data_IF_097541070328
#
_entry.id   IF_097541070328
#
_cell.length_a   1.000
_cell.length_b   1.000
_cell.length_c   1.000
_cell.angle_alpha   90.00
_cell.angle_beta   90.00
_cell.angle_gamma   90.00
#
_symmetry.space_group_name_H-M   'P 1'
#
loop_
_entity.id
_entity.type
_entity.pdbx_description
1 polymer ?
#
# COMPACT_ATOMS: atom_id res chain seq x y z
N UNK A 1 -12.12 -10.39 -22.96
CA UNK A 1 -13.23 -11.92 -22.37
C UNK A 1 -13.14 -12.68 -21.17
N UNK A 2 -13.95 -13.13 -20.56
CA UNK A 2 -14.22 -14.31 -19.73
C UNK A 2 -13.51 -15.51 -19.95
N UNK A 3 -11.93 -16.18 -18.85
CA UNK A 3 -12.08 -17.42 -19.07
C UNK A 3 -13.56 -18.26 -18.93
N UNK A 4 -13.05 -19.54 -19.58
CA UNK A 4 -14.32 -20.45 -19.91
C UNK A 4 -14.57 -21.21 -18.59
N UNK A 5 -13.96 -20.99 -17.90
CA UNK A 5 -14.03 -21.81 -16.35
C UNK A 5 -14.20 -20.97 -15.52
N UNK A 6 -15.06 -19.23 -15.74
CA UNK A 6 -15.31 -18.85 -14.43
C UNK A 6 -15.95 -19.03 -13.27
N UNK A 7 -16.87 -20.14 -13.72
CA UNK A 7 -17.48 -20.83 -12.48
C UNK A 7 -16.87 -21.18 -11.41
N UNK A 8 -15.93 -21.79 -11.78
CA UNK A 8 -14.67 -22.31 -10.50
C UNK A 8 -14.29 -21.31 -9.62
N UNK A 9 -13.78 -19.77 -10.84
CA UNK A 9 -13.31 -18.60 -10.01
C UNK A 9 -14.55 -18.10 -8.76
N UNK A 10 -15.70 -18.39 -9.10
CA UNK A 10 -16.70 -18.52 -8.53
C UNK A 10 -16.85 -19.43 -7.18
N UNK A 11 -17.21 -20.50 -7.14
CA UNK A 11 -16.82 -21.27 -6.32
C UNK A 11 -16.04 -21.30 -5.85
N UNK A 12 -14.67 -21.12 -5.72
CA UNK A 12 -13.42 -20.40 -5.22
C UNK A 12 -13.81 -19.13 -4.58
N UNK A 13 -14.04 -18.19 -4.96
CA UNK A 13 -14.76 -16.95 -3.98
C UNK A 13 -15.72 -17.49 -2.94
N UNK A 14 -16.78 -18.16 -3.58
CA UNK A 14 -17.62 -18.37 -2.34
C UNK A 14 -17.35 -19.22 -0.90
N UNK A 15 -16.14 -20.38 -1.80
CA UNK A 15 -15.72 -21.50 -0.82
C UNK A 15 -14.73 -20.46 0.39
N UNK A 16 -14.03 -19.81 0.07
CA UNK A 16 -13.19 -19.28 0.67
C UNK A 16 -13.68 -18.10 1.63
N UNK A 17 -14.84 -17.38 0.79
CA UNK A 17 -15.58 -16.45 1.94
C UNK A 17 -16.47 -16.78 2.93
N UNK A 18 -17.07 -18.27 2.24
CA UNK A 18 -17.30 -18.40 4.14
C UNK A 18 -16.99 -19.33 4.73
N UNK A 19 -15.48 -19.66 4.38
CA UNK A 19 -14.50 -20.49 5.18
C UNK A 19 -13.28 -19.46 6.25
N UNK A 20 -13.27 -18.40 5.67
CA UNK A 20 -12.60 -17.18 6.44
C UNK A 20 -13.10 -16.21 7.24
N UNK A 21 -13.25 -17.19 8.35
CA UNK A 21 -13.89 -16.32 9.98
C UNK A 21 -14.43 -14.90 9.65
N UNK A 22 -13.82 -14.01 10.44
CA UNK A 22 -13.70 -12.57 9.96
C UNK A 22 -13.75 -12.14 8.86
N UNK A 23 -12.53 -12.80 8.12
CA UNK A 23 -11.93 -12.32 6.82
C UNK A 23 -12.49 -12.61 5.44
N UNK A 24 -13.57 -13.13 5.39
CA UNK A 24 -14.53 -13.76 4.46
C UNK A 24 -14.34 -12.80 2.83
N UNK A 25 -14.11 -11.41 3.11
CA UNK A 25 -14.05 -10.28 2.55
C UNK A 25 -12.55 -10.40 1.43
N UNK A 26 -12.01 -11.13 2.41
CA UNK A 26 -10.31 -11.27 1.52
C UNK A 26 -10.65 -12.06 0.57
N UNK A 27 -11.46 -13.03 0.03
CA UNK A 27 -11.56 -13.68 -1.35
C UNK A 27 -12.64 -13.31 -2.16
N UNK A 28 -12.85 -11.83 -1.40
CA UNK A 28 -13.62 -11.26 -2.80
C UNK A 28 -13.17 -10.19 -2.94
N UNK A 29 -12.11 -10.51 -3.04
CA UNK A 29 -10.97 -8.96 -3.63
C UNK A 29 -9.84 -9.47 -4.10
N UNK A 30 -9.04 -9.00 -4.86
CA UNK A 30 -7.33 -8.71 -5.29
C UNK A 30 -6.81 -7.84 -4.60
N UNK A 31 -5.41 -7.73 -4.01
CA UNK A 31 -5.05 -6.44 -3.61
C UNK A 31 -3.70 -5.84 -4.17
N UNK A 32 -3.95 -4.80 -4.91
CA UNK A 32 -2.56 -4.06 -5.33
C UNK A 32 -2.36 -3.32 -4.36
N UNK A 33 -0.81 -3.40 -4.11
CA UNK A 33 -0.35 -2.66 -2.48
C UNK A 33 1.13 -1.77 -3.08
N UNK A 34 0.93 -0.57 -3.05
CA UNK A 34 1.95 0.27 -3.28
C UNK A 34 2.27 1.59 -2.45
N UNK A 35 3.07 2.22 -2.89
CA UNK A 35 3.50 3.61 -1.67
C UNK A 35 2.80 4.73 -2.28
N UNK A 36 1.80 5.71 -1.29
CA UNK A 36 1.28 7.11 -1.74
C UNK A 36 1.31 7.69 -2.75
N UNK A 37 2.56 7.84 -3.26
CA UNK A 37 3.17 8.24 -4.15
C UNK A 37 2.44 7.55 -5.60
N UNK A 38 3.12 6.67 -5.48
CA UNK A 38 2.49 5.62 -6.39
C UNK A 38 1.03 5.43 -6.77
N UNK A 39 0.02 6.01 -5.44
CA UNK A 39 -1.03 5.50 -5.69
C UNK A 39 -1.40 6.26 -6.64
N UNK A 40 -1.38 7.53 -6.21
CA UNK A 40 -2.01 9.03 -6.87
C UNK A 40 -1.60 9.06 -8.18
N UNK A 41 -0.49 8.54 -8.79
CA UNK A 41 0.12 8.47 -10.03
C UNK A 41 -0.95 7.48 -10.72
N UNK A 42 -1.48 6.64 -9.93
CA UNK A 42 -2.28 5.49 -10.48
C UNK A 42 -3.67 5.94 -10.99
N UNK A 43 -3.93 6.75 -9.70
CA UNK A 43 -5.59 7.86 -9.75
C UNK A 43 -5.06 8.37 -10.52
N UNK A 44 -4.96 9.68 -11.40
CA UNK A 44 -4.22 10.85 -12.24
C UNK A 44 -4.66 9.95 -13.53
N UNK A 45 -3.75 9.02 -13.82
CA UNK A 45 -3.46 8.23 -14.96
C UNK A 45 -5.09 7.29 -14.93
N UNK A 46 -5.62 6.59 -14.11
CA UNK A 46 -6.59 5.60 -14.28
C UNK A 46 -5.98 3.85 -14.43
N UNK A 47 -4.94 3.88 -14.74
CA UNK A 47 -4.46 2.74 -14.91
C UNK A 47 -3.42 1.97 -13.81
N UNK A 48 -3.18 0.87 -13.29
CA UNK A 48 -1.95 0.47 -13.37
C UNK A 48 -1.10 -0.01 -14.23
N UNK A 49 0.68 0.26 -14.60
CA UNK A 49 1.40 -0.42 -15.24
C UNK A 49 2.12 -1.36 -14.82
N UNK A 50 2.65 -2.13 -15.50
CA UNK A 50 3.93 -2.79 -15.32
C UNK A 50 4.67 -2.09 -15.15
N UNK A 51 5.67 -2.95 -14.28
CA UNK A 51 7.18 -2.15 -13.91
C UNK A 51 8.17 -2.48 -15.50
N UNK A 52 8.14 -3.06 -16.42
CA UNK A 52 8.17 -2.90 -17.34
C UNK A 52 7.27 -1.80 -18.31
N UNK A 53 6.34 -1.66 -18.20
CA UNK A 53 5.99 -0.44 -18.93
C UNK A 53 6.10 0.95 -18.07
N UNK A 54 6.38 1.02 -16.84
CA UNK A 54 6.70 1.97 -16.11
C UNK A 54 8.36 2.74 -16.54
N UNK A 55 9.02 1.63 -16.84
CA UNK A 55 10.50 1.85 -17.29
C UNK A 55 10.59 2.09 -18.77
N UNK A 56 9.51 1.83 -19.44
CA UNK A 56 9.30 2.42 -21.00
C UNK A 56 8.87 3.73 -21.07
N UNK A 57 7.70 4.12 -20.39
CA UNK A 57 7.29 5.17 -20.39
C UNK A 57 7.79 6.70 -19.60
N UNK A 58 9.21 6.43 -18.79
CA UNK A 58 10.31 6.84 -17.96
C UNK A 58 9.31 7.56 -16.66
N UNK A 59 8.23 6.86 -16.32
CA UNK A 59 7.56 7.30 -15.24
C UNK A 59 7.96 7.09 -13.90
N UNK A 60 8.29 8.55 -12.94
CA UNK A 60 9.15 7.90 -11.73
C UNK A 60 7.80 6.92 -11.05
N UNK A 61 8.72 6.22 -9.93
CA UNK A 61 7.85 5.15 -9.37
C UNK A 61 8.65 4.88 -7.93
N UNK A 62 8.23 5.20 -6.93
CA UNK A 62 8.85 4.56 -6.00
C UNK A 62 8.34 3.08 -5.52
N UNK A 63 9.54 2.56 -5.66
CA UNK A 63 9.58 1.02 -5.52
C UNK A 63 10.14 0.31 -3.44
N UNK A 64 9.04 0.16 -3.71
CA UNK A 64 8.60 -0.68 -1.82
C UNK A 64 9.53 -2.09 -1.54
N UNK A 65 9.90 -2.41 -2.73
CA UNK A 65 11.11 -3.91 -2.68
C UNK A 65 12.00 -3.83 -2.46
N UNK A 66 12.84 -4.61 -2.03
CA UNK A 66 13.93 -4.90 -1.46
C UNK A 66 14.81 -5.04 -3.01
N UNK A 67 15.99 -4.08 -3.04
CA UNK A 67 16.94 -3.70 -4.58
C UNK A 67 17.45 -5.63 -4.99
N UNK A 68 17.64 -6.40 -3.30
CA UNK A 68 18.02 -7.45 -4.25
C UNK A 68 17.01 -8.55 -4.86
N UNK A 69 15.83 -8.43 -4.20
CA UNK A 69 14.79 -9.04 -5.05
C UNK A 69 14.52 -8.05 -6.27
N UNK A 70 14.54 -7.08 -6.32
CA UNK A 70 14.43 -6.12 -7.99
C UNK A 70 15.27 -6.97 -8.74
N UNK A 71 16.77 -6.63 -8.19
CA UNK A 71 17.83 -7.53 -9.21
C UNK A 71 17.86 -8.61 -9.42
N UNK A 72 17.25 -9.39 -8.60
CA UNK A 72 16.93 -10.86 -9.17
C UNK A 72 15.53 -11.60 -9.86
N UNK A 73 14.75 -10.66 -9.66
CA UNK A 73 13.83 -10.78 -10.67
C UNK A 73 14.00 -10.47 -12.08
N UNK A 74 13.52 -11.69 -12.44
CA UNK A 74 13.36 -12.14 -13.87
C UNK A 74 12.97 -11.35 -15.12
N UNK A 75 13.51 -10.59 -15.87
CA UNK A 75 12.82 -9.76 -16.66
C UNK A 75 11.41 -9.58 -17.35
N UNK A 76 11.13 -11.14 -17.06
CA UNK A 76 9.72 -11.86 -17.69
C UNK A 76 8.40 -11.64 -16.33
N UNK A 77 9.16 -11.37 -15.33
CA UNK A 77 8.00 -11.44 -14.12
C UNK A 77 7.94 -9.18 -13.89
N UNK A 78 8.74 -8.77 -14.54
CA UNK A 78 8.39 -7.30 -14.59
C UNK A 78 7.36 -6.63 -15.68
N UNK A 79 7.03 -7.83 -16.51
CA UNK A 79 5.91 -7.66 -17.21
C UNK A 79 4.48 -7.37 -16.70
N UNK A 80 4.35 -7.82 -15.31
CA UNK A 80 3.20 -8.15 -14.94
C UNK A 80 2.62 -7.17 -13.96
N UNK A 81 0.96 -6.67 -13.92
CA UNK A 81 0.71 -5.77 -12.45
C UNK A 81 0.42 -7.33 -11.83
N UNK A 82 0.77 -7.06 -10.13
CA UNK A 82 0.47 -8.23 -9.43
C UNK A 82 -0.32 -7.37 -8.61
N UNK A 83 -0.92 -8.63 -8.21
CA UNK A 83 -2.25 -8.43 -7.16
C UNK A 83 -1.93 -9.96 -6.19
N UNK A 84 -2.14 -9.72 -5.31
CA UNK A 84 -2.05 -10.72 -4.15
C UNK A 84 -3.74 -10.72 -3.90
N UNK A 85 -3.62 -12.46 -3.45
CA UNK A 85 -4.86 -12.77 -3.10
C UNK A 85 -5.50 -12.30 -1.84
N UNK A 86 -4.46 -12.09 -1.04
CA UNK A 86 -4.74 -11.32 0.33
C UNK A 86 -3.86 -9.96 1.18
N UNK A 87 -4.22 -9.53 1.85
CA UNK A 87 -3.47 -8.98 2.62
C UNK A 87 -2.43 -8.97 3.71
N UNK A 88 -1.75 -8.80 4.23
CA UNK A 88 -0.42 -8.83 5.27
C UNK A 88 0.21 -10.02 4.82
N UNK A 89 1.08 -9.97 3.36
CA UNK A 89 1.71 -11.24 3.15
C UNK A 89 2.94 -10.94 3.98
N UNK A 90 4.30 -11.48 3.65
CA UNK A 90 5.57 -11.22 4.27
C UNK A 90 6.34 -10.47 3.79
N UNK A 91 6.23 -10.28 2.43
CA UNK A 91 6.48 -8.99 1.41
C UNK A 91 6.57 -7.83 1.86
N UNK A 92 4.51 -7.69 2.33
CA UNK A 92 4.10 -6.21 3.17
C UNK A 92 4.99 -6.20 4.81
N UNK A 93 4.82 -7.22 5.30
CA UNK A 93 5.72 -7.54 6.88
C UNK A 93 6.94 -6.73 6.53
N UNK A 94 7.80 -7.19 5.65
CA UNK A 94 9.05 -6.62 5.39
C UNK A 94 9.11 -5.28 5.29
N UNK A 95 8.28 -5.12 4.55
CA UNK A 95 8.87 -2.94 3.61
C UNK A 95 7.51 -2.14 4.43
N UNK A 96 6.33 -2.61 5.08
CA UNK A 96 5.45 -1.74 5.43
C UNK A 96 6.02 -0.81 6.93
N UNK A 97 5.33 0.80 6.26
CA UNK A 97 5.58 1.41 7.54
C UNK A 97 7.62 2.28 7.49
N UNK A 98 7.33 3.38 8.62
CA UNK A 98 8.40 4.33 8.15
C UNK A 98 9.31 3.67 9.51
N UNK A 99 10.87 3.34 9.07
CA UNK A 99 11.75 2.94 10.12
C UNK A 99 13.13 3.56 10.14
N UNK A 100 14.21 3.56 10.99
CA UNK A 100 15.26 3.75 10.61
C UNK A 100 16.02 2.96 9.72
N UNK A 101 16.97 3.08 8.62
CA UNK A 101 17.64 2.37 7.67
C UNK A 101 17.87 0.59 8.15
N UNK A 102 18.39 0.60 9.97
CA UNK A 102 19.19 -0.07 10.19
C UNK A 102 17.80 -0.73 11.04
N UNK A 103 16.96 -1.03 10.70
CA UNK A 103 15.37 -1.65 11.12
C UNK A 103 15.19 -1.78 9.71
N UNK A 104 15.58 -1.65 8.69
CA UNK A 104 14.70 -2.58 7.23
C UNK A 104 15.24 -3.53 7.00
N UNK A 105 14.96 -4.49 6.51
CA UNK A 105 15.37 -5.81 5.88
C UNK A 105 16.13 -5.46 4.41
N UNK A 106 16.63 -5.65 4.30
CA UNK A 106 17.35 -5.50 2.61
C UNK A 106 16.87 -4.57 1.98
N UNK A 107 16.95 -3.11 3.16
CA UNK A 107 16.31 -1.73 2.22
C UNK A 107 15.17 -1.66 2.08
N UNK A 108 13.96 -3.04 1.96
CA UNK A 108 12.42 -3.00 1.81
C UNK A 108 11.96 -1.62 2.78
N UNK A 109 11.24 -1.37 1.92
CA UNK A 109 10.60 -0.04 2.52
C UNK A 109 9.42 0.61 1.72
N UNK A 110 8.23 0.43 1.85
CA UNK A 110 6.87 1.44 1.88
C UNK A 110 6.24 1.98 3.03
N UNK A 111 6.70 3.38 2.78
CA UNK A 111 6.82 4.45 3.90
C UNK A 111 4.85 4.64 4.25
N UNK A 112 4.47 4.86 3.34
CA UNK A 112 2.96 5.06 3.45
C UNK A 112 1.78 4.21 2.38
N UNK A 113 1.51 2.91 2.93
CA UNK A 113 0.78 2.02 2.28
C UNK A 113 -0.53 2.46 1.95
N UNK A 114 -1.17 2.28 0.55
CA UNK A 114 -2.09 2.20 0.12
C UNK A 114 -2.78 1.22 -0.41
N UNK A 115 -3.29 0.21 -0.13
CA UNK A 115 -4.34 -1.15 -1.20
C UNK A 115 -4.93 -0.53 -1.76
N UNK A 116 -5.01 -1.40 -3.33
CA UNK A 116 -6.15 -1.04 -4.47
C UNK A 116 -7.04 -2.04 -4.22
N UNK A 117 -8.66 -2.35 -3.86
CA UNK A 117 -9.17 -3.93 -3.85
C UNK A 117 -9.61 -3.76 -4.89
N UNK A 118 -9.48 -4.66 -5.79
CA UNK A 118 -10.39 -4.90 -7.02
C UNK A 118 -11.31 -6.20 -6.71
N UNK A 119 -12.27 -6.22 -7.84
CA UNK A 119 -13.22 -7.30 -7.33
C UNK A 119 -12.74 -8.63 -8.08
N UNK A 120 -12.42 -9.59 -7.05
CA UNK A 120 -12.05 -10.84 -7.15
C UNK A 120 -12.47 -11.86 -8.50
N UNK A 121 -13.77 -11.49 -8.52
CA UNK A 121 -14.23 -12.50 -9.92
C UNK A 121 -14.00 -12.04 -11.24
N UNK A 122 -14.11 -10.52 -11.25
CA UNK A 122 -14.06 -9.25 -12.83
C UNK A 122 -12.54 -9.73 -12.81
N UNK A 123 -11.76 -9.50 -11.93
CA UNK A 123 -10.16 -9.39 -11.99
C UNK A 123 -9.34 -10.93 -11.92
N UNK A 124 -9.91 -12.19 -11.30
CA UNK A 124 -9.22 -13.22 -11.92
C UNK A 124 -9.93 -13.82 -12.94
N UNK A 125 -11.01 -13.76 -13.44
CA UNK A 125 -11.81 -14.28 -14.41
C UNK A 125 -11.28 -13.70 -16.22
N UNK A 126 -10.39 -12.42 -16.03
CA UNK A 126 -9.88 -12.28 -17.29
C UNK A 126 -9.32 -13.23 -17.92
N UNK A 127 -9.95 -12.91 -19.04
CA UNK A 127 -9.09 -13.66 -20.20
C UNK A 127 -7.65 -13.69 -19.81
N UNK A 128 -6.94 -12.59 -20.38
CA UNK A 128 -5.22 -12.62 -19.81
C UNK A 128 -4.57 -12.51 -18.45
N UNK A 129 -5.85 -13.12 -17.37
CA UNK A 129 -5.12 -13.21 -16.37
C UNK A 129 -4.23 -14.63 -16.28
N UNK A 130 -3.30 -14.40 -15.27
CA UNK A 130 -2.12 -15.19 -15.00
C UNK A 130 -1.91 -15.99 -13.25
N UNK A 131 -1.70 -17.07 -13.14
CA UNK A 131 -1.69 -17.19 -11.38
C UNK A 131 -0.71 -17.73 -10.97
N UNK A 132 0.17 -17.37 -9.75
CA UNK A 132 1.21 -17.85 -9.39
C UNK A 132 1.24 -18.55 -8.08
N UNK A 133 1.80 -19.81 -8.18
CA UNK A 133 1.51 -20.20 -6.68
C UNK A 133 2.18 -19.77 -5.41
N UNK A 134 3.11 -19.08 -5.50
CA UNK A 134 3.33 -18.42 -4.74
C UNK A 134 4.80 -16.43 -5.08
N UNK A 135 5.53 -16.99 -4.52
CA UNK A 135 6.27 -14.84 -4.51
C UNK A 135 7.29 -15.35 -5.95
N UNK A 136 6.91 -14.90 -6.63
CA UNK A 136 7.52 -14.35 -8.51
C UNK A 136 8.66 -13.89 -8.07
N UNK A 137 9.55 -13.24 -7.04
CA UNK A 137 10.81 -13.29 -7.01
C UNK A 137 11.69 -14.51 -6.32
N UNK A 138 10.57 -16.30 -6.03
CA UNK A 138 11.75 -16.77 -6.28
C UNK A 138 12.02 -17.87 -7.44
N UNK A 139 12.96 -18.71 -7.30
CA UNK A 139 13.43 -19.51 -8.44
C UNK A 139 12.41 -20.90 -8.05
N UNK A 140 11.24 -21.14 -7.23
CA UNK A 140 10.68 -22.60 -6.95
C UNK A 140 9.14 -21.67 -7.77
N UNK A 141 8.91 -20.73 -8.39
CA UNK A 141 7.55 -20.28 -8.68
C UNK A 141 7.53 -21.09 -10.17
N UNK A 142 5.67 -21.43 -9.83
CA UNK A 142 4.89 -21.90 -11.08
C UNK A 142 3.89 -20.53 -11.06
N UNK A 143 3.55 -20.60 -12.70
CA UNK A 143 2.82 -19.31 -12.62
C UNK A 143 2.22 -19.61 -14.20
N UNK A 144 0.71 -19.42 -14.54
CA UNK A 144 0.47 -20.03 -15.98
C UNK A 144 -1.00 -19.18 -15.58
N UNK A 145 -1.42 -19.30 -17.35
CA UNK A 145 -2.85 -18.48 -17.58
C UNK A 145 -3.82 -19.28 -17.31
N UNK A 146 -3.74 -21.04 -17.42
CA UNK A 146 -4.40 -22.35 -17.27
C UNK A 146 -5.24 -22.79 -15.96
N UNK A 147 -6.03 -23.30 -16.19
CA UNK A 147 -7.63 -23.73 -15.08
C UNK A 147 -6.67 -23.92 -14.34
N UNK A 148 -5.35 -24.91 -14.77
CA UNK A 148 -4.93 -26.12 -13.98
C UNK A 148 -3.70 -26.10 -13.34
N UNK A 149 -3.05 -24.64 -13.20
CA UNK A 149 -1.87 -23.44 -12.91
C UNK A 149 -3.11 -22.58 -11.70
N UNK A 150 -4.47 -22.44 -12.00
CA UNK A 150 -4.97 -22.03 -10.88
C UNK A 150 -5.28 -22.85 -9.37
N UNK A 151 -5.91 -23.74 -10.15
CA UNK A 151 -6.29 -25.17 -9.26
C UNK A 151 -5.00 -25.69 -8.67
N UNK A 152 -3.99 -25.28 -9.21
CA UNK A 152 -2.67 -26.22 -8.17
C UNK A 152 -2.27 -25.51 -6.88
N UNK A 153 -2.70 -23.90 -6.92
CA UNK A 153 -2.55 -23.01 -5.66
C UNK A 153 -3.25 -23.57 -4.49
N UNK A 154 -1.93 -23.83 -3.63
CA UNK A 154 -2.22 -24.24 -2.35
C UNK A 154 -3.04 -23.20 -1.50
N UNK A 155 -4.27 -22.96 -1.82
CA UNK A 155 -5.13 -21.64 -1.29
C UNK A 155 -5.60 -21.81 0.33
N UNK A 156 -5.07 -22.84 1.08
CA UNK A 156 -5.15 -23.29 2.49
C UNK A 156 -3.86 -22.81 2.92
N UNK A 157 -2.37 -22.69 2.74
CA UNK A 157 -1.55 -22.04 2.21
C UNK A 157 -1.09 -20.55 2.56
N UNK A 158 -2.35 -19.87 1.35
CA UNK A 158 -2.17 -18.99 0.70
C UNK A 158 -3.08 -17.87 1.83
N UNK A 159 -4.19 -18.28 2.01
CA UNK A 159 -5.13 -17.70 3.00
C UNK A 159 -4.51 -18.08 4.61
N UNK A 160 -3.47 -19.46 4.78
CA UNK A 160 -3.08 -18.80 6.23
C UNK A 160 -3.37 -17.80 7.16
N UNK A 161 -3.82 -17.70 8.04
CA UNK A 161 -3.67 -16.60 8.90
C UNK A 161 -3.73 -16.69 10.38
N UNK A 162 -2.39 -16.53 11.13
CA UNK A 162 -1.97 -17.22 12.21
C UNK A 162 -0.30 -17.12 12.28
N UNK A 163 0.12 -17.37 13.78
CA UNK A 163 0.77 -17.83 13.74
C UNK A 163 2.05 -19.37 13.41
N UNK A 164 2.91 -18.60 12.67
CA UNK A 164 3.73 -19.93 12.43
C UNK A 164 5.39 -20.25 12.75
N UNK A 165 5.89 -21.09 12.73
CA UNK A 165 7.07 -21.25 13.04
C UNK A 165 7.68 -20.95 11.11
N UNK A 166 8.50 -19.81 10.91
CA UNK A 166 9.51 -19.83 9.63
C UNK A 166 10.18 -20.55 9.26
N UNK A 167 10.99 -21.41 10.01
CA UNK A 167 11.79 -22.48 9.89
C UNK A 167 10.89 -23.49 9.44
N UNK A 168 10.38 -24.05 10.46
CA UNK A 168 9.61 -25.35 10.05
C UNK A 168 8.44 -25.07 8.90
N UNK A 169 8.28 -23.94 8.62
CA UNK A 169 6.72 -24.11 7.63
C UNK A 169 7.49 -23.14 6.58
N UNK A 170 8.63 -22.79 5.93
CA UNK A 170 8.94 -21.60 4.64
C UNK A 170 7.77 -21.89 3.69
N UNK A 171 7.55 -23.22 3.26
CA UNK A 171 6.11 -23.03 2.16
C UNK A 171 5.22 -21.99 2.63
N UNK A 172 4.62 -21.41 3.81
CA UNK A 172 3.58 -20.89 4.50
C UNK A 172 3.61 -19.52 3.70
N UNK A 173 5.73 -18.95 3.57
CA UNK A 173 6.05 -17.56 3.90
C UNK A 173 5.93 -17.97 2.04
N UNK A 174 6.12 -18.93 1.60
CA UNK A 174 6.16 -18.73 -0.08
C UNK A 174 4.66 -18.82 -0.54
N UNK A 175 3.84 -19.50 -0.33
CA UNK A 175 2.16 -19.33 -1.12
C UNK A 175 1.62 -18.21 -0.06
N UNK A 176 1.81 -17.91 0.87
CA UNK A 176 1.09 -16.28 1.21
C UNK A 176 1.31 -14.95 0.45
N UNK A 177 2.93 -15.21 -0.53
CA UNK A 177 3.05 -14.43 -1.14
C UNK A 177 2.30 -14.65 -2.72
N UNK A 178 1.73 -15.94 -3.12
CA UNK A 178 0.79 -15.95 -4.28
C UNK A 178 -0.02 -15.16 -4.93
N UNK A 179 0.13 -14.18 -6.53
CA UNK A 179 -0.25 -13.81 -6.84
C UNK A 179 -0.78 -13.97 -7.96
N UNK A 180 -1.84 -12.89 -8.42
CA UNK A 180 -2.69 -13.04 -9.81
C UNK A 180 -1.60 -11.74 -10.67
N UNK A 181 -1.43 -12.34 -11.60
CA UNK A 181 -0.65 -11.42 -12.72
C UNK A 181 -1.18 -11.25 -13.90
N UNK A 182 -1.65 -10.05 -14.27
CA UNK A 182 -2.18 -9.26 -15.22
C UNK A 182 -1.02 -8.61 -16.10
N UNK A 183 -1.00 -9.11 -17.71
CA UNK A 183 0.49 -8.41 -18.18
C UNK A 183 -0.08 -7.21 -19.04
N UNK A 184 1.40 -6.48 -19.09
CA UNK A 184 0.99 -5.01 -19.88
C UNK A 184 0.32 -4.04 -18.35
N UNK A 185 -0.36 -3.58 -18.67
CA UNK A 185 -1.55 -2.65 -17.77
C UNK A 185 -3.05 -3.59 -17.37
N UNK A 186 -3.33 -2.65 -16.57
CA UNK A 186 -4.73 -2.57 -15.75
C UNK A 186 -5.48 -1.33 -15.90
N UNK A 187 -6.87 -0.91 -16.30
CA UNK A 187 -7.42 -0.20 -15.95
C UNK A 187 -8.20 -0.28 -14.61
N UNK A 188 -8.70 0.98 -14.32
CA UNK A 188 -8.76 0.64 -12.67
C UNK A 188 -11.03 0.47 -12.75
N UNK A 189 -11.59 -0.67 -13.93
CA UNK A 189 -12.84 -0.65 -14.05
C UNK A 189 -13.17 -1.58 -12.87
N UNK A 190 -12.49 -2.44 -12.52
CA UNK A 190 -12.67 -3.38 -11.37
C UNK A 190 -12.62 -2.81 -9.80
N UNK A 191 -12.07 -1.43 -9.76
CA UNK A 191 -11.98 -1.01 -8.52
C UNK A 191 -12.87 -0.79 -7.59
N UNK A 192 -12.91 -1.65 -6.78
CA UNK A 192 -14.35 -1.24 -5.67
C UNK A 192 -13.72 -0.77 -4.27
N UNK A 193 -12.41 -0.65 -3.90
CA UNK A 193 -12.27 0.51 -2.49
C UNK A 193 -10.66 0.78 -3.01
N UNK A 194 -10.07 1.98 -2.63
CA UNK A 194 -8.54 2.25 -2.08
C UNK A 194 -8.95 2.95 -0.71
N UNK A 195 -7.67 1.85 0.19
CA UNK A 195 -7.94 1.80 1.56
C UNK A 195 -6.51 1.82 1.76
N UNK A 196 -6.19 3.23 3.08
CA UNK A 196 -5.22 4.03 3.37
C UNK A 196 -5.01 3.55 5.11
N UNK A 197 -3.49 3.25 5.71
CA UNK A 197 -3.56 2.72 6.74
C UNK A 197 -4.40 3.40 8.11
N UNK A 198 -4.76 4.74 7.89
CA UNK A 198 -4.74 5.46 9.25
C UNK A 198 -5.82 7.25 8.33
N UNK A 199 -6.18 8.04 9.12
CA UNK A 199 -6.93 9.01 8.80
C UNK A 199 -5.60 10.14 7.97
N UNK A 200 -4.75 10.43 8.72
CA UNK A 200 -3.69 11.09 8.32
C UNK A 200 -2.81 10.20 6.72
N UNK A 201 -2.77 8.99 6.23
CA UNK A 201 -2.05 8.78 5.18
C UNK A 201 -3.53 9.41 4.35
N UNK A 202 -4.80 8.74 4.61
CA UNK A 202 -6.08 8.69 3.90
C UNK A 202 -5.77 10.60 3.61
N UNK A 203 -5.53 11.78 4.37
CA UNK A 203 -5.52 12.82 3.56
C UNK A 203 -4.54 12.82 2.74
N UNK A 204 -3.80 12.55 2.98
CA UNK A 204 -2.29 12.39 2.36
C UNK A 204 -2.28 12.32 0.79
N UNK A 205 -2.69 11.19 0.60
CA UNK A 205 -3.55 10.24 -0.59
C UNK A 205 -4.38 11.61 -1.41
N UNK A 206 -5.78 12.11 -0.48
CA UNK A 206 -6.54 12.64 -1.08
C UNK A 206 -5.52 14.29 -1.80
N UNK A 207 -4.50 14.75 -0.95
CA UNK A 207 -3.46 15.71 -0.83
C UNK A 207 -2.87 15.40 -2.10
N UNK A 208 -2.23 14.60 -2.58
CA UNK A 208 -1.49 14.37 -3.42
C UNK A 208 -1.84 14.26 -5.25
N UNK A 209 -4.00 13.99 -5.22
CA UNK A 209 -4.80 13.96 -6.01
C UNK A 209 -4.77 15.19 -6.49
N UNK A 210 -4.69 15.62 -8.03
CA UNK A 210 -5.52 16.87 -8.51
C UNK A 210 -6.79 16.68 -8.19
N UNK A 211 -7.60 17.96 -8.28
CA UNK A 211 -8.99 18.01 -8.32
C UNK A 211 -9.76 17.28 -9.08
N UNK A 212 -9.38 16.45 -10.42
CA UNK A 212 -10.18 15.88 -11.12
C UNK A 212 -10.27 14.48 -10.68
N UNK A 213 -8.82 13.96 -9.99
CA UNK A 213 -8.33 12.24 -9.38
C UNK A 213 -9.68 12.56 -8.38
N UNK A 214 -9.73 13.38 -7.58
CA UNK A 214 -10.06 13.75 -6.02
C UNK A 214 -11.36 13.44 -6.71
N UNK A 215 -12.05 14.15 -7.50
CA UNK A 215 -13.94 13.94 -7.81
C UNK A 215 -14.08 12.72 -8.72
N UNK A 216 -13.40 12.12 -8.97
CA UNK A 216 -13.16 10.58 -9.74
C UNK A 216 -13.37 9.49 -8.79
N UNK A 217 -12.59 9.67 -7.76
CA UNK A 217 -12.16 8.86 -6.77
C UNK A 217 -12.22 8.90 -5.24
N UNK A 218 -12.52 10.02 -4.99
CA UNK A 218 -12.28 10.45 -3.30
C UNK A 218 -13.31 9.42 -2.59
N UNK A 219 -14.35 9.02 -3.39
CA UNK A 219 -15.67 8.31 -2.82
C UNK A 219 -15.08 7.32 -2.38
N UNK A 220 -14.18 6.38 -2.59
CA UNK A 220 -13.82 5.10 -3.22
C UNK A 220 -12.64 4.99 -2.30
N UNK A 221 -11.95 6.69 -1.43
CA UNK A 221 -10.48 6.84 -0.69
C UNK A 221 -11.22 6.31 1.04
N UNK A 222 -10.66 5.06 1.40
CA UNK A 222 -11.04 4.86 3.24
C UNK A 222 -10.38 4.84 3.93
N UNK A 223 -10.41 4.34 5.08
CA UNK A 223 -9.55 4.40 6.51
C UNK A 223 -9.84 2.61 6.17
N UNK A 224 -8.61 1.83 6.20
CA UNK A 224 -9.14 0.24 5.94
C UNK A 224 -9.22 -0.17 7.34
N UNK A 225 -10.03 -1.57 6.82
CA UNK A 225 -9.99 -2.45 8.00
C UNK A 225 -8.41 -2.78 8.72
N UNK A 226 -9.05 -3.24 10.05
CA UNK A 226 -7.53 -3.08 10.80
C UNK A 226 -6.42 -4.66 10.28
N UNK A 227 -7.47 -5.61 9.53
CA UNK A 227 -6.95 -6.69 9.03
C UNK A 227 -5.80 -6.40 7.94
N UNK A 228 -5.65 -5.52 7.38
CA UNK A 228 -4.98 -5.16 6.15
C UNK A 228 -3.70 -4.83 6.39
N UNK A 229 -3.56 -4.13 7.28
CA UNK A 229 -2.15 -3.50 7.50
C UNK A 229 -1.29 -4.16 8.92
N UNK A 230 0.03 -4.32 8.74
CA UNK A 230 0.77 -4.91 9.69
C UNK A 230 0.61 -3.46 11.01
N UNK A 231 1.09 -2.42 10.63
CA UNK A 231 1.12 -1.37 11.98
C UNK A 231 1.81 -1.64 13.04
N UNK A 232 3.26 -2.02 12.35
CA UNK A 232 4.16 -2.22 13.10
C UNK A 232 5.32 -0.82 13.29
N UNK A 233 5.08 -0.43 12.77
CA UNK A 233 6.34 0.77 12.22
C UNK A 233 5.98 2.04 12.65
N UNK A 234 6.56 3.22 12.39
CA UNK A 234 6.16 4.53 12.29
C UNK A 234 5.03 4.90 11.30
N UNK A 235 3.92 6.21 11.76
CA UNK A 235 3.04 6.54 10.60
C UNK A 235 2.41 7.57 11.57
N UNK A 236 1.88 8.43 10.36
CA UNK A 236 1.09 9.59 11.58
C UNK A 236 -0.42 8.90 11.15
N UNK A 237 -0.93 8.32 12.35
CA UNK A 237 -2.98 8.52 12.48
C UNK A 237 -3.48 9.16 11.87
N UNK A 238 -2.90 10.93 12.49
CA UNK A 238 -3.90 11.99 12.46
C UNK A 238 -3.35 12.95 12.61
N UNK A 239 -4.23 14.38 11.82
CA UNK A 239 -3.78 15.90 12.44
C UNK A 239 -4.75 16.02 13.51
N UNK A 240 -4.27 16.72 14.29
CA UNK A 240 -5.14 17.67 14.73
C UNK A 240 -5.06 18.85 15.17
N UNK A 241 -5.76 19.92 14.51
CA UNK A 241 -5.30 21.52 14.45
C UNK A 241 -6.46 22.19 15.84
N UNK A 242 -5.37 22.85 16.45
CA UNK A 242 -5.85 23.95 17.29
C UNK A 242 -5.26 25.37 17.57
N UNK A 243 -5.65 26.38 18.07
CA UNK A 243 -5.65 27.84 18.00
C UNK A 243 -4.01 27.85 18.26
N UNK A 244 -3.65 28.06 16.61
CA UNK A 244 -1.86 28.13 16.43
C UNK A 244 -1.16 27.17 16.30
N UNK A 245 -1.63 26.28 16.32
CA UNK A 245 -1.02 24.75 16.62
C UNK A 245 -1.76 23.56 15.48
N UNK A 246 -0.72 22.59 15.65
CA UNK A 246 -1.22 21.26 14.78
C UNK A 246 -0.32 20.15 15.47
N UNK A 247 -0.87 18.87 16.05
CA UNK A 247 -0.53 18.10 16.17
C UNK A 247 -0.23 16.65 15.91
N UNK A 248 0.77 16.47 15.29
CA UNK A 248 0.88 14.71 14.60
C UNK A 248 0.48 13.81 15.68
N UNK A 249 -0.22 12.71 15.48
CA UNK A 249 -0.36 11.73 16.14
C UNK A 249 0.41 10.97 15.51
N UNK A 250 1.16 9.88 16.27
CA UNK A 250 1.78 8.80 15.48
C UNK A 250 1.03 7.26 15.72
N UNK A 251 1.11 6.69 15.28
CA UNK A 251 1.25 5.24 15.70
C UNK A 251 1.72 5.06 17.38
N UNK A 252 1.09 4.43 17.94
CA UNK A 252 1.98 4.04 19.85
C UNK A 252 2.18 2.72 19.86
N UNK A 253 2.10 1.76 18.68
CA UNK A 253 2.94 0.75 18.99
C UNK A 253 4.18 0.57 18.07
N UNK A 254 4.95 1.83 17.41
CA UNK A 254 6.21 1.75 16.28
C UNK A 254 7.19 0.59 17.01
N UNK A 255 7.36 0.19 16.25
CA UNK A 255 8.56 -1.15 16.69
C UNK A 255 10.15 -0.70 16.49
N UNK A 256 10.45 0.94 15.81
CA UNK A 256 11.29 1.70 15.54
C UNK A 256 12.49 1.68 17.09
N UNK A 257 13.93 1.25 16.91
CA UNK A 257 14.62 1.19 17.58
C UNK A 257 15.50 2.56 18.10
N UNK A 258 14.83 3.07 17.54
CA UNK A 258 15.61 4.80 18.10
C UNK A 258 14.28 5.88 17.33
N UNK A 259 14.49 7.12 17.54
CA UNK A 259 14.08 8.60 17.41
C UNK A 259 14.47 8.79 15.41
N UNK A 260 13.50 9.44 15.32
CA UNK A 260 13.54 9.17 13.78
C UNK A 260 14.21 10.87 13.42
N UNK A 261 14.74 10.74 12.03
CA UNK A 261 14.83 12.36 12.24
C UNK A 261 13.80 12.40 11.22
N UNK A 262 13.48 13.96 11.35
CA UNK A 262 12.20 14.74 11.18
C UNK A 262 12.37 16.47 10.31
N UNK A 263 11.78 16.51 9.18
CA UNK A 263 11.78 17.62 8.57
C UNK A 263 9.89 18.15 8.66
N UNK A 264 10.04 18.88 8.89
CA UNK A 264 8.70 19.45 8.85
C UNK A 264 8.46 20.43 7.56
N UNK A 265 8.18 20.94 6.07
CA UNK A 265 7.72 21.81 5.50
C UNK A 265 6.59 22.27 5.52
N UNK A 266 6.76 23.55 6.02
CA UNK A 266 5.46 24.62 5.96
C UNK A 266 5.33 25.81 4.76
N UNK A 267 4.54 25.51 3.44
CA UNK A 267 4.25 26.33 2.79
C UNK A 267 3.01 27.78 3.40
N UNK A 268 3.37 28.83 3.92
CA UNK A 268 2.48 29.69 3.60
C UNK A 268 1.37 30.12 2.78
N UNK A 269 0.34 31.12 2.78
CA UNK A 269 -0.81 31.23 1.58
C UNK A 269 0.06 32.47 0.84
N UNK A 270 1.33 33.29 1.07
CA UNK A 270 1.74 34.23 0.18
C UNK A 270 3.35 33.20 -0.74
N UNK A 271 3.18 31.76 -0.09
CA UNK A 271 4.17 30.85 -1.32
C UNK A 271 5.79 31.49 -0.23
N UNK A 272 5.43 31.60 1.00
CA UNK A 272 7.28 31.78 1.90
C UNK A 272 6.95 30.18 2.47
N UNK A 273 8.53 29.71 2.18
CA UNK A 273 8.35 28.10 2.96
C UNK A 273 9.17 28.17 4.16
N UNK A 274 8.55 27.58 5.22
CA UNK A 274 9.34 27.83 6.33
C UNK A 274 9.97 26.05 6.70
N UNK A 275 11.14 25.72 6.92
CA UNK A 275 11.44 24.21 7.81
C UNK A 275 11.77 24.07 8.78
N UNK A 276 11.45 23.01 9.37
CA UNK A 276 12.03 22.51 10.85
C UNK A 276 12.13 20.94 11.20
N UNK A 277 13.21 20.87 11.12
CA UNK A 277 14.11 20.11 11.02
C UNK A 277 14.20 19.26 12.66
N UNK A 278 14.58 18.40 13.59
CA UNK A 278 14.14 17.70 14.56
C UNK A 278 14.40 16.02 14.63
N UNK A 279 14.60 15.70 15.96
CA UNK A 279 14.37 14.24 16.23
C UNK A 279 13.06 14.02 16.80
N UNK A 280 12.62 12.82 16.29
CA UNK A 280 11.21 12.51 17.02
C UNK A 280 11.15 11.02 17.56
N UNK A 281 10.85 11.48 18.89
CA UNK A 281 9.85 9.92 19.07
C UNK A 281 8.94 9.45 17.84
N UNK A 282 9.40 7.49 17.98
CA UNK A 282 8.49 7.39 16.81
C UNK A 282 7.24 6.97 17.52
N UNK A 283 7.15 7.18 18.18
CA UNK A 283 5.45 6.83 19.46
C UNK A 283 5.20 7.96 19.80
N UNK A 284 3.72 8.34 19.90
CA UNK A 284 3.15 9.17 20.44
C UNK A 284 2.98 10.44 19.63
N UNK A 285 3.03 11.34 20.34
CA UNK A 285 2.60 13.07 19.35
C UNK A 285 3.38 13.85 19.77
N UNK A 286 3.80 14.68 18.34
CA UNK A 286 4.80 15.94 18.05
C UNK A 286 3.46 17.40 17.57
N UNK A 287 4.27 18.25 18.43
CA UNK A 287 3.32 19.48 18.01
C UNK A 287 4.37 20.85 17.21
N UNK A 288 3.64 21.40 16.84
CA UNK A 288 4.18 22.76 15.78
C UNK A 288 3.26 23.60 16.36
N UNK A 289 3.90 24.39 17.11
CA UNK A 289 3.04 25.82 17.16
C UNK A 289 3.93 26.66 16.46
N UNK A 290 2.43 27.91 15.88
CA UNK A 290 2.64 28.68 14.65
C UNK A 290 3.19 30.14 15.74
N UNK A 291 3.80 31.00 15.57
CA UNK A 291 4.20 32.28 15.68
C UNK A 291 3.10 33.02 15.07
N UNK A 292 2.53 32.76 13.93
CA UNK A 292 1.54 34.07 14.13
C UNK A 292 0.22 33.08 13.49
N UNK A 293 -0.75 33.92 13.23
CA UNK A 293 -2.36 33.43 12.74
C UNK A 293 -1.90 32.90 10.81
N UNK A 294 -2.64 32.26 10.82
CA UNK A 294 -2.59 31.66 9.34
C UNK A 294 -3.87 31.51 9.02
N UNK A 295 -4.77 31.84 8.03
CA UNK A 295 -5.73 30.99 7.42
C UNK A 295 -5.51 29.73 6.90
N UNK A 296 -4.32 29.05 6.06
CA UNK A 296 -4.08 27.82 6.35
C UNK A 296 -2.83 27.75 5.82
N UNK A 297 -2.23 26.29 5.86
CA UNK A 297 -0.58 26.34 5.72
C UNK A 297 -0.78 25.07 4.96
N UNK A 298 0.08 24.40 4.01
CA UNK A 298 0.21 23.39 2.82
C UNK A 298 1.17 23.00 4.24
N UNK A 299 1.28 21.84 4.90
CA UNK A 299 1.95 21.04 5.20
C UNK A 299 2.62 19.61 5.19
N UNK A 300 4.04 19.39 4.85
CA UNK A 300 4.57 18.00 4.66
C UNK A 300 5.73 17.54 5.75
N UNK A 301 5.24 16.42 6.25
CA UNK A 301 6.18 15.88 7.34
C UNK A 301 7.14 14.88 6.56
N UNK A 302 8.69 14.88 6.64
CA UNK A 302 9.25 13.94 6.40
C UNK A 302 9.57 13.21 7.84
N UNK A 303 9.70 12.06 7.60
CA UNK A 303 10.41 11.20 8.48
C UNK A 303 11.60 10.26 8.03
N UNK A 304 12.74 10.24 7.98
CA UNK A 304 13.60 9.29 8.24
C UNK A 304 14.43 9.85 6.26
N UNK A 305 13.78 11.28 5.68
CA UNK A 305 13.52 11.11 4.33
C UNK A 305 12.52 10.80 3.52
N UNK A 306 11.58 10.32 4.41
CA UNK A 306 10.24 9.53 3.27
C UNK A 306 9.29 10.47 4.17
N UNK A 307 8.23 10.64 2.74
CA UNK A 307 7.34 11.40 3.04
C UNK A 307 6.05 10.92 4.06
N UNK A 308 5.94 11.31 4.88
CA UNK A 308 4.85 10.71 6.03
C UNK A 308 3.85 11.35 6.32
N UNK A 309 3.72 12.68 5.92
CA UNK A 309 2.24 12.88 5.72
C UNK A 309 1.95 14.18 4.78
N UNK A 310 0.99 14.82 4.40
CA UNK A 310 0.85 16.16 3.23
C UNK A 310 -0.30 16.24 3.50
N UNK A 311 -0.96 17.93 4.06
CA UNK A 311 -2.06 18.41 3.61
C UNK A 311 -1.98 19.63 3.52
N UNK A 312 -3.20 20.30 3.18
CA UNK A 312 -3.50 21.55 3.68
C UNK A 312 -4.29 21.79 5.06
N UNK A 313 -3.87 22.65 5.80
CA UNK A 313 -4.17 22.67 6.96
C UNK A 313 -5.01 24.27 6.76
N UNK A 314 -6.44 23.98 7.36
CA UNK A 314 -7.29 25.20 7.93
C UNK A 314 -7.60 25.57 8.61
N UNK A 315 -7.14 26.82 9.79
CA UNK A 315 -7.49 27.10 10.72
C UNK A 315 -8.69 28.19 11.05
N UNK A 316 -9.40 28.58 10.02
CA UNK A 316 -10.50 29.97 10.12
C UNK A 316 -11.94 28.94 10.75
N UNK A 317 -11.33 27.95 11.22
CA UNK A 317 -13.10 27.74 11.80
C UNK A 317 -12.37 27.92 13.40
N UNK A 318 -11.36 28.19 14.02
CA UNK A 318 -10.34 28.28 15.11
C UNK A 318 -10.10 29.45 15.74
N UNK A 319 -10.16 30.76 14.81
CA UNK A 319 -10.24 32.11 15.16
C UNK A 319 -11.27 32.93 15.53
#
# INVERSE_FOLDING_TARGET
MTKPWVEEVERHISYWSGRLSNHGWWARHVFHYTDVNNAARILESGRLLSRAQIEREDTEFVDGACRSVIHHTLAAHKQFVRFYYRPRTPTQYRNEGIRPPEDRWEEAHCPVPVFFLFDALDTMARDDAQYSNGNMGSGDVSYGPGRDDFLAIPFTKVFHDGTFDPHANPEIIFHRNAELLIPGEMDLSGLRWIACRSHGERSTLMHRMSPAARIRWGNAVRVGDSSLFQKEWTFVDRVEIGERRFVFHFNPNSKCSRNLRSRVVLVRPDGTVAEIENELSPRGKYTITLSEDYPFLNVSLFLEDSLAYANQLTFNDLL
#
